data_IF_322095948503
#
_entry.id   IF_322095948503
#
_cell.length_a   1.000
_cell.length_b   1.000
_cell.length_c   1.000
_cell.angle_alpha   90.00
_cell.angle_beta   90.00
_cell.angle_gamma   90.00
#
_symmetry.space_group_name_H-M   'P 1'
#
loop_
_entity.id
_entity.type
_entity.pdbx_description
1 polymer ?
#
# COMPACT_ATOMS: atom_id res chain seq x y z
N UNK A 1 1.18 3.30 -11.60
CA UNK A 1 0.99 3.00 -9.94
C UNK A 1 1.56 3.27 -9.02
N UNK A 2 1.39 4.27 -8.07
CA UNK A 2 2.18 4.72 -7.10
C UNK A 2 2.61 4.06 -6.40
N UNK A 3 1.25 3.95 -5.33
CA UNK A 3 1.21 2.60 -3.89
C UNK A 3 -0.28 2.11 -4.57
N UNK A 4 -0.98 0.76 -4.01
CA UNK A 4 -1.98 -0.17 -4.43
C UNK A 4 -2.29 -0.83 -2.53
N UNK A 5 -3.06 -0.99 -2.05
CA UNK A 5 -3.78 -1.94 -1.07
C UNK A 5 -4.29 -2.78 -1.54
N UNK A 6 -4.33 -4.02 -1.21
CA UNK A 6 -5.68 -4.90 -1.23
C UNK A 6 -5.98 -5.06 -0.29
N UNK A 7 -7.49 -4.90 -0.39
CA UNK A 7 -8.42 -5.04 0.83
C UNK A 7 -9.44 -6.15 0.69
N UNK A 8 -9.44 -6.81 -0.42
CA UNK A 8 -10.27 -8.33 -0.15
C UNK A 8 -10.13 -8.75 1.13
N UNK A 9 -10.77 -9.64 1.67
CA UNK A 9 -11.01 -10.63 2.68
C UNK A 9 -9.93 -11.10 2.76
N UNK A 10 -9.50 -11.91 1.63
CA UNK A 10 -7.87 -12.87 1.37
C UNK A 10 -7.17 -12.23 1.84
N UNK A 11 -6.61 -10.82 1.53
CA UNK A 11 -5.40 -10.30 2.01
C UNK A 11 -5.18 -10.06 3.23
N UNK A 12 -6.54 -10.34 4.40
CA UNK A 12 -6.35 -9.87 5.56
C UNK A 12 -7.12 -10.82 6.35
N UNK A 13 -8.00 -11.51 6.12
CA UNK A 13 -8.96 -12.12 7.17
C UNK A 13 -8.17 -13.26 8.22
N UNK A 14 -7.03 -13.75 7.63
CA UNK A 14 -6.58 -14.98 8.42
C UNK A 14 -6.12 -14.29 9.87
N UNK A 15 -5.43 -12.74 9.18
CA UNK A 15 -4.13 -12.39 10.85
C UNK A 15 -5.30 -11.45 11.03
N UNK A 16 -6.19 -11.05 10.85
CA UNK A 16 -7.16 -9.45 11.11
C UNK A 16 -8.57 -9.68 11.54
N UNK A 17 -8.90 -10.80 11.13
CA UNK A 17 -10.46 -11.34 11.34
C UNK A 17 -11.52 -10.21 10.44
N UNK A 18 -11.98 -9.72 11.14
CA UNK A 18 -13.25 -8.19 10.81
C UNK A 18 -12.49 -7.10 10.71
N UNK A 19 -10.85 -7.01 11.55
CA UNK A 19 -10.62 -5.62 11.81
C UNK A 19 -9.89 -5.21 10.66
N UNK A 20 -10.24 -5.04 9.74
CA UNK A 20 -9.83 -4.26 8.37
C UNK A 20 -9.29 -2.52 8.99
N UNK A 21 -9.58 -2.18 9.81
CA UNK A 21 -9.00 -0.94 10.17
C UNK A 21 -7.27 -1.38 10.87
N UNK A 22 -7.03 -2.19 11.41
CA UNK A 22 -5.95 -2.89 11.98
C UNK A 22 -5.10 -3.21 10.95
N UNK A 23 -5.49 -3.88 9.82
CA UNK A 23 -4.68 -4.31 8.68
C UNK A 23 -4.23 -3.03 7.80
N UNK A 24 -5.09 -2.09 7.74
CA UNK A 24 -4.66 -0.91 6.93
C UNK A 24 -3.58 -0.35 7.88
N UNK A 25 -3.96 -0.19 9.37
CA UNK A 25 -2.55 0.71 10.17
C UNK A 25 -1.57 -0.21 9.88
N UNK A 26 -0.89 -1.54 9.84
CA UNK A 26 -0.22 -2.29 10.08
C UNK A 26 0.60 -2.24 8.55
N UNK A 27 -0.53 -2.31 7.39
CA UNK A 27 0.40 -2.00 5.95
C UNK A 27 1.32 -0.52 6.40
N UNK A 28 0.57 0.23 6.30
CA UNK A 28 1.61 1.44 6.70
C UNK A 28 2.82 1.49 7.23
N UNK A 29 2.84 0.54 8.50
CA UNK A 29 4.11 0.20 9.18
C UNK A 29 5.09 -0.43 8.51
N UNK A 30 5.29 -1.05 7.44
CA UNK A 30 5.88 -2.27 6.42
C UNK A 30 5.85 -2.12 5.18
N UNK A 31 5.00 -0.86 4.85
CA UNK A 31 5.63 -0.05 3.48
C UNK A 31 7.10 0.16 3.36
N UNK A 32 7.31 -0.64 2.30
CA UNK A 32 8.76 0.07 1.64
C UNK A 32 8.33 1.50 0.98
N UNK A 33 9.17 2.59 1.45
CA UNK A 33 8.68 4.01 0.86
C UNK A 33 9.41 4.58 -0.05
N UNK A 34 10.74 4.13 -0.75
CA UNK A 34 11.50 4.31 -1.49
C UNK A 34 11.17 3.80 -2.48
N UNK A 35 10.17 3.18 -3.08
CA UNK A 35 9.60 2.60 -4.44
C UNK A 35 8.56 2.90 -4.92
N UNK A 36 7.28 3.81 -4.02
CA UNK A 36 6.73 4.13 -4.51
C UNK A 36 7.03 5.92 -4.56
N UNK A 37 7.82 6.20 -3.58
CA UNK A 37 8.55 7.62 -4.05
C UNK A 37 9.31 7.80 -5.24
N UNK A 38 10.22 6.75 -5.72
CA UNK A 38 11.29 6.43 -6.96
C UNK A 38 10.04 6.27 -8.28
N UNK A 39 8.79 6.03 -8.23
CA UNK A 39 7.51 5.89 -9.23
C UNK A 39 6.70 7.05 -9.73
N UNK A 40 6.94 7.71 -8.46
CA UNK A 40 6.18 8.82 -8.55
C UNK A 40 7.07 10.05 -9.29
N UNK A 41 8.61 10.23 -8.87
CA UNK A 41 9.18 10.66 -9.70
C UNK A 41 9.15 10.42 -11.06
N UNK A 42 9.18 9.54 -11.48
CA UNK A 42 9.14 8.93 -12.88
C UNK A 42 7.69 9.14 -13.46
N UNK A 43 7.03 9.17 -13.19
CA UNK A 43 5.49 9.55 -13.31
C UNK A 43 5.34 11.45 -13.28
N UNK A 44 6.30 11.95 -12.57
CA UNK A 44 6.47 13.38 -12.80
C UNK A 44 7.21 13.49 -13.99
N UNK A 45 8.36 13.09 -14.55
CA UNK A 45 9.13 12.92 -14.90
C UNK A 45 8.55 13.18 -16.40
N UNK A 46 7.42 12.16 -16.14
CA UNK A 46 7.21 11.70 -18.24
C UNK A 46 6.01 13.01 -18.37
N UNK A 47 5.81 13.61 -17.53
CA UNK A 47 4.42 14.99 -17.87
C UNK A 47 5.62 16.21 -17.65
N UNK A 48 6.09 16.44 -17.74
CA UNK A 48 7.10 17.31 -17.86
C UNK A 48 7.83 17.47 -19.20
#
# INVERSE_FOLDING_TARGET
PILALDVWEHSYYHDYGPARGDFVSAFFEVVDWDEPAARYEQAVELFE
#
